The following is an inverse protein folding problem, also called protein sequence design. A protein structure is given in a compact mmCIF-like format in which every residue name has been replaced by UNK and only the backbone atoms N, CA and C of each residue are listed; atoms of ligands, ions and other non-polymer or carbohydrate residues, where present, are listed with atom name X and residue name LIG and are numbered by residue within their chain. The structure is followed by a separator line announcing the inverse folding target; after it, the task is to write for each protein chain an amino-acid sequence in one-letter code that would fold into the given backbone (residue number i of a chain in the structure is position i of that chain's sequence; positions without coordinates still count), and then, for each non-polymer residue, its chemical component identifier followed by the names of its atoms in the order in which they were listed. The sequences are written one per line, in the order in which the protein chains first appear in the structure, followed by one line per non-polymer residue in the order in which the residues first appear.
data_IF_764319987230
#
_entry.id   IF_764319987230
#
_cell.length_a   1.000
_cell.length_b   1.000
_cell.length_c   1.000
_cell.angle_alpha   90.00
_cell.angle_beta   90.00
_cell.angle_gamma   90.00
#
_symmetry.space_group_name_H-M   'P 1'
#
loop_
_entity.id
_entity.type
_entity.pdbx_description
1 polymer ?
#
# COMPACT_ATOMS: atom_id res chain seq x y z
N UNK A 1 25.38 31.21 -9.56
CA UNK A 1 24.07 30.86 -9.46
C UNK A 1 23.53 29.76 -10.51
N UNK A 2 23.94 28.96 -9.92
CA UNK A 2 24.10 27.46 -10.95
C UNK A 2 23.11 26.53 -10.01
N UNK A 3 22.07 25.90 -10.46
CA UNK A 3 21.35 24.61 -10.28
C UNK A 3 21.70 24.47 -9.08
N UNK A 4 20.58 24.40 -7.92
CA UNK A 4 20.78 23.54 -6.86
C UNK A 4 19.18 22.55 -6.82
N UNK A 5 18.50 22.57 -7.58
CA UNK A 5 17.28 22.21 -8.20
C UNK A 5 16.93 20.73 -8.19
N UNK A 6 17.89 19.77 -8.56
CA UNK A 6 17.77 19.08 -8.75
C UNK A 6 17.68 17.25 -8.49
N UNK A 7 18.51 17.65 -6.81
CA UNK A 7 18.57 16.95 -6.07
C UNK A 7 17.60 16.40 -5.34
N UNK A 8 16.34 17.24 -5.01
CA UNK A 8 15.41 16.94 -3.86
C UNK A 8 14.35 16.81 -4.61
N UNK A 9 14.08 16.90 -5.87
CA UNK A 9 12.71 16.59 -6.58
C UNK A 9 12.48 15.29 -6.74
N UNK A 10 12.99 14.23 -7.18
CA UNK A 10 12.80 12.70 -6.76
C UNK A 10 12.39 12.17 -5.42
N UNK A 11 13.42 12.84 -4.41
CA UNK A 11 12.90 12.54 -2.93
C UNK A 11 11.49 12.75 -2.51
N UNK A 12 11.45 13.95 -2.80
CA UNK A 12 10.05 14.67 -2.76
C UNK A 12 9.07 14.09 -3.34
N UNK A 13 8.97 13.28 -4.30
CA UNK A 13 8.21 12.81 -5.61
C UNK A 13 7.86 11.17 -4.68
N UNK A 14 8.87 10.43 -4.31
CA UNK A 14 9.13 9.59 -3.58
C UNK A 14 8.56 9.03 -2.17
N UNK A 15 8.84 10.37 -1.48
CA UNK A 15 8.41 10.46 -0.12
C UNK A 15 6.41 10.45 -0.58
N UNK A 16 6.34 11.64 -1.16
CA UNK A 16 4.90 11.76 -1.37
C UNK A 16 3.87 9.79 -2.15
N UNK A 17 4.64 9.63 -2.93
CA UNK A 17 4.30 7.94 -3.47
C UNK A 17 4.81 7.22 -2.34
N UNK A 18 5.32 6.98 -1.38
CA UNK A 18 5.56 5.89 -0.06
C UNK A 18 3.88 6.34 0.62
N UNK A 19 3.96 8.05 0.54
CA UNK A 19 2.16 8.19 1.51
C UNK A 19 1.53 7.85 1.37
N UNK A 20 1.25 7.90 0.03
CA UNK A 20 0.25 7.36 -1.05
C UNK A 20 -0.14 6.47 -1.07
N UNK A 21 0.94 5.25 -1.02
CA UNK A 21 0.20 4.06 -1.20
C UNK A 21 0.37 3.45 0.11
N UNK A 22 0.71 3.68 1.23
CA UNK A 22 0.30 3.72 2.83
C UNK A 22 -0.82 3.97 2.84
N UNK A 23 -1.47 5.09 2.41
CA UNK A 23 -2.68 5.47 2.84
C UNK A 23 -3.51 4.40 1.79
N UNK A 24 -3.10 4.21 0.52
CA UNK A 24 -3.98 3.00 -0.44
C UNK A 24 -4.23 2.04 0.33
N UNK A 25 -2.84 1.66 0.89
CA UNK A 25 -2.97 0.44 1.77
C UNK A 25 -3.78 0.00 3.03
N UNK A 26 -3.65 1.36 3.59
CA UNK A 26 -4.66 1.89 5.12
C UNK A 26 -5.95 1.29 4.72
N UNK A 27 -6.87 1.61 3.59
CA UNK A 27 -8.06 1.61 3.21
C UNK A 27 -8.28 0.04 2.57
N UNK A 28 -7.19 -0.44 1.56
CA UNK A 28 -7.29 -1.95 1.15
C UNK A 28 -7.51 -2.43 2.47
N UNK A 29 -6.53 -2.43 3.60
CA UNK A 29 -6.72 -2.93 4.85
C UNK A 29 -7.68 -3.12 5.57
N UNK A 30 -8.38 -2.14 5.31
CA UNK A 30 -10.08 -1.94 5.93
C UNK A 30 -10.89 -2.91 5.32
N UNK A 31 -10.79 -2.79 3.91
CA UNK A 31 -11.43 -3.55 3.23
C UNK A 31 -10.81 -5.52 3.37
N UNK A 32 -9.52 -5.55 3.62
CA UNK A 32 -9.13 -6.81 4.47
C UNK A 32 -9.49 -7.47 5.31
N UNK A 33 -10.32 -6.26 6.54
CA UNK A 33 -10.64 -7.17 7.66
C UNK A 33 -12.28 -6.71 7.82
N UNK A 34 -12.99 -6.25 6.67
CA UNK A 34 -14.49 -6.89 6.49
C UNK A 34 -14.89 -7.93 6.30
N UNK A 35 -14.49 -9.20 5.51
CA UNK A 35 -14.28 -10.44 5.79
C UNK A 35 -14.46 -11.54 7.04
N UNK A 36 -13.36 -10.44 7.63
CA UNK A 36 -12.81 -11.10 9.03
C UNK A 36 -14.22 -10.68 10.27
N UNK A 37 -15.37 -9.80 9.40
CA UNK A 37 -15.77 -9.50 10.26
C UNK A 37 -17.46 -10.84 10.22
N UNK A 38 -17.02 -11.66 10.64
CA UNK A 38 -17.99 -12.82 11.21
C UNK A 38 -18.89 -13.10 9.96
N UNK A 39 -18.65 -13.33 8.98
CA UNK A 39 -19.38 -14.69 8.19
C UNK A 39 -20.96 -13.73 7.69
N UNK A 40 -20.43 -12.35 7.37
CA UNK A 40 -21.93 -11.77 6.34
C UNK A 40 -22.11 -12.46 5.22
N UNK A 41 -22.99 -13.08 5.59
CA UNK A 41 -24.01 -13.75 4.34
C UNK A 41 -24.66 -12.05 3.71
N UNK A 42 -23.29 -12.09 2.72
CA UNK A 42 -23.88 -11.63 1.53
C UNK A 42 -23.90 -12.41 0.19
N UNK A 43 -23.06 -13.69 0.51
CA UNK A 43 -23.69 -15.35 -0.30
C UNK A 43 -25.16 -15.10 -0.41
N UNK A 44 -25.85 -14.55 0.13
CA UNK A 44 -27.47 -15.06 0.09
C UNK A 44 -27.98 -13.87 -0.80
N UNK A 45 -27.66 -12.44 -0.52
CA UNK A 45 -28.05 -11.19 -0.78
C UNK A 45 -27.56 -11.00 -2.22
N UNK A 46 -26.95 -11.55 -2.80
CA UNK A 46 -26.43 -11.42 -4.29
C UNK A 46 -26.45 -12.96 -5.20
N UNK A 47 -26.88 -13.74 -4.15
CA UNK A 47 -26.72 -14.89 -5.55
C UNK A 47 -25.28 -15.23 -6.19
N UNK A 48 -24.50 -15.03 -5.66
CA UNK A 48 -22.91 -14.91 -5.76
C UNK A 48 -22.20 -16.29 -5.08
N UNK A 49 -21.88 -17.25 -5.20
CA UNK A 49 -21.15 -18.24 -4.80
C UNK A 49 -20.20 -17.75 -3.52
N UNK A 50 -19.93 -18.33 -2.50
CA UNK A 50 -18.91 -18.19 -1.83
C UNK A 50 -17.59 -18.18 -2.00
N UNK A 51 -17.51 -19.20 -3.22
CA UNK A 51 -15.66 -19.29 -3.51
C UNK A 51 -15.41 -18.03 -4.49
N UNK A 52 -16.10 -16.65 -5.07
CA UNK A 52 -15.95 -15.72 -5.44
C UNK A 52 -15.36 -14.63 -4.24
N UNK A 53 -16.41 -14.96 -3.59
CA UNK A 53 -15.29 -14.04 -1.94
C UNK A 53 -14.20 -14.40 -1.99
N UNK A 54 -13.81 -15.39 -1.25
CA UNK A 54 -12.51 -16.08 -1.25
C UNK A 54 -11.45 -15.62 -2.03
N UNK A 55 -11.78 -15.97 -3.23
CA UNK A 55 -11.03 -15.79 -4.61
C UNK A 55 -10.84 -13.89 -4.85
N UNK A 56 -11.65 -13.53 -4.37
CA UNK A 56 -11.23 -12.01 -4.20
C UNK A 56 -10.68 -11.34 -2.72
N UNK A 57 -10.72 -11.61 -2.00
CA UNK A 57 -10.22 -11.63 -0.65
C UNK A 57 -8.74 -12.29 -1.00
N UNK A 58 -8.19 -12.93 -1.49
CA UNK A 58 -7.05 -13.76 -1.77
C UNK A 58 -6.33 -12.16 -2.87
N UNK A 59 -7.15 -11.74 -3.63
CA UNK A 59 -6.64 -11.24 -4.42
C UNK A 59 -6.50 -9.81 -3.89
N UNK A 60 -7.37 -9.12 -3.07
CA UNK A 60 -7.11 -8.24 -2.70
C UNK A 60 -6.09 -8.23 -1.53
N UNK A 61 -6.17 -9.31 -0.89
CA UNK A 61 -4.91 -9.89 0.23
C UNK A 61 -3.59 -9.53 -0.54
N UNK A 62 -3.38 -9.95 -2.04
CA UNK A 62 -1.62 -10.10 -2.70
C UNK A 62 -1.36 -8.47 -3.04
N UNK A 63 -3.09 -7.79 -3.21
CA UNK A 63 -3.07 -6.19 -3.87
C UNK A 63 -2.23 -5.43 -2.22
N UNK A 64 -2.63 -5.65 -0.99
CA UNK A 64 -2.49 -4.84 0.53
C UNK A 64 -1.08 -5.07 0.48
N UNK A 65 -0.22 -6.51 0.23
CA UNK A 65 1.17 -7.09 1.09
C UNK A 65 2.23 -5.98 0.01
N UNK A 66 1.35 -6.07 -1.83
CA UNK A 66 2.36 -5.60 -2.54
C UNK A 66 2.17 -3.57 -2.37
N UNK A 67 1.44 -3.06 -1.98
CA UNK A 67 1.23 -1.66 -1.40
C UNK A 67 1.94 -1.65 -0.25
N UNK A 68 2.00 -2.17 0.91
CA UNK A 68 2.80 -2.11 2.25
C UNK A 68 3.96 -2.40 1.85
N UNK A 69 4.22 -3.25 1.05
CA UNK A 69 6.08 -3.72 0.93
C UNK A 69 6.60 -2.55 -0.44
N UNK A 70 5.70 -2.00 -0.74
CA UNK A 70 6.42 -0.69 -1.20
C UNK A 70 6.70 0.53 -0.97
N UNK A 71 5.34 0.23 0.05
CA UNK A 71 5.67 1.78 1.07
C UNK A 71 6.95 1.45 1.94
N UNK A 72 6.79 0.37 2.64
CA UNK A 72 8.37 0.22 3.54
C UNK A 72 9.55 0.40 2.54
N UNK A 73 9.55 -0.36 1.80
CA UNK A 73 10.99 -0.34 1.02
C UNK A 73 11.35 1.38 0.30
N UNK A 74 10.07 2.31 -0.09
CA UNK A 74 10.21 3.80 -0.18
C UNK A 74 10.97 4.28 0.55
N UNK A 75 10.18 4.07 2.25
CA UNK A 75 10.99 4.60 3.53
C UNK A 75 12.07 4.43 3.54
N UNK A 76 12.69 2.84 3.58
CA UNK A 76 14.02 2.65 3.65
C UNK A 76 15.25 2.81 2.91
N UNK A 77 14.33 3.07 1.35
CA UNK A 77 15.30 3.80 0.43
C UNK A 77 15.73 5.48 0.49
N UNK A 78 14.67 6.06 1.09
CA UNK A 78 14.41 6.93 1.67
C UNK A 78 15.57 7.45 3.08
N UNK A 79 15.48 6.40 4.32
CA UNK A 79 16.50 6.57 5.32
C UNK A 79 17.79 6.09 4.97
N UNK A 80 18.07 5.22 4.36
CA UNK A 80 19.55 4.94 3.96
C UNK A 80 20.36 5.74 3.09
N UNK A 81 19.50 6.47 2.01
CA UNK A 81 20.37 7.86 1.73
C UNK A 81 20.40 8.86 2.07
N UNK A 82 19.63 9.16 3.17
CA UNK A 82 20.18 10.02 4.21
C UNK A 82 21.65 9.70 5.04
N UNK A 83 21.52 8.85 5.30
CA UNK A 83 22.91 7.93 5.94
C UNK A 83 23.86 8.33 5.48
N UNK A 84 23.92 8.00 3.98
CA UNK A 84 25.15 7.96 3.35
C UNK A 84 25.65 9.10 3.28
N UNK A 85 25.20 10.29 3.27
CA UNK A 85 24.94 11.92 2.72
C UNK A 85 25.89 12.49 4.00
N UNK A 86 25.29 11.94 5.77
CA UNK A 86 25.58 12.07 6.35
C UNK A 86 27.04 11.54 7.10
N UNK A 87 28.12 11.06 6.46
CA UNK A 87 28.79 10.25 6.60
C UNK A 87 29.93 11.38 5.56
#
# INVERSE_FOLDING_TARGET
MLSVNSFGRWQAKLDSASLSLGLLGNICLALLFLPVARGSSLLPLLGLPSEACVKYHMWLGHTVLVFFTAHGLGYIIMGSRKITFQR
#
